data_IF_838567253654
#
_entry.id   IF_838567253654
#
_cell.length_a   1.000
_cell.length_b   1.000
_cell.length_c   1.000
_cell.angle_alpha   90.00
_cell.angle_beta   90.00
_cell.angle_gamma   90.00
#
_symmetry.space_group_name_H-M   'P 1'
#
loop_
_entity.id
_entity.type
_entity.pdbx_description
1 polymer ?
#
# COMPACT_ATOMS: atom_id res chain seq x y z
N UNK A 1 4.18 11.59 9.16
CA UNK A 1 3.36 13.18 8.51
C UNK A 1 4.64 13.51 7.48
N UNK A 2 5.84 13.49 7.54
CA UNK A 2 6.92 13.98 6.63
C UNK A 2 6.73 13.32 5.35
N UNK A 3 6.68 12.25 5.04
CA UNK A 3 6.48 11.38 3.78
C UNK A 3 4.75 12.03 2.72
N UNK A 4 4.37 12.65 3.84
CA UNK A 4 2.58 12.40 3.15
C UNK A 4 2.87 14.25 2.58
N UNK A 5 3.60 15.12 3.68
CA UNK A 5 4.04 16.37 3.03
C UNK A 5 4.84 16.09 1.54
N UNK A 6 5.93 15.50 1.86
CA UNK A 6 6.94 15.78 0.39
C UNK A 6 5.80 14.72 -0.69
N UNK A 7 5.37 13.99 -0.86
CA UNK A 7 3.85 13.52 -1.49
C UNK A 7 2.96 14.80 -2.17
N UNK A 8 2.29 15.55 -1.17
CA UNK A 8 1.74 16.50 -1.62
C UNK A 8 2.97 17.73 -2.09
N UNK A 9 4.18 18.13 -1.70
CA UNK A 9 5.04 18.86 -2.56
C UNK A 9 5.59 18.61 -4.15
N UNK A 10 5.47 17.21 -4.14
CA UNK A 10 5.34 17.10 -5.47
C UNK A 10 4.27 16.99 -6.93
N UNK A 11 3.32 16.37 -5.68
CA UNK A 11 2.02 16.73 -6.36
C UNK A 11 1.29 18.22 -6.79
N UNK A 12 2.21 18.82 -5.66
CA UNK A 12 1.89 20.46 -6.09
C UNK A 12 2.66 20.85 -7.32
N UNK A 13 3.65 20.87 -7.46
CA UNK A 13 4.71 20.75 -8.47
C UNK A 13 4.51 20.47 -10.01
N UNK A 14 3.75 19.22 -9.96
CA UNK A 14 3.10 18.43 -11.29
C UNK A 14 2.52 19.32 -11.86
N UNK A 15 0.86 19.28 -10.37
CA UNK A 15 -0.40 20.43 -10.86
C UNK A 15 -0.09 21.66 -11.20
N UNK A 16 1.07 22.49 -10.86
CA UNK A 16 1.59 23.54 -11.21
C UNK A 16 1.84 23.55 -12.58
N UNK A 17 2.87 22.79 -12.96
CA UNK A 17 3.89 22.47 -14.20
C UNK A 17 2.51 22.09 -15.54
N UNK A 18 1.73 21.51 -15.30
CA UNK A 18 0.13 21.33 -15.58
C UNK A 18 -0.86 22.50 -16.09
N UNK A 19 -0.83 23.37 -15.01
CA UNK A 19 -1.57 24.48 -15.14
C UNK A 19 -1.04 25.56 -16.09
N UNK A 20 0.40 25.35 -15.68
CA UNK A 20 1.79 26.86 -16.54
C UNK A 20 1.57 25.97 -18.15
N UNK A 21 1.16 24.80 -18.25
CA UNK A 21 2.03 24.09 -19.71
C UNK A 21 0.20 24.74 -20.32
N UNK A 22 -0.74 24.50 -19.84
CA UNK A 22 -1.83 24.80 -20.32
C UNK A 22 -2.27 26.18 -20.26
N UNK A 23 -1.87 26.59 -19.62
CA UNK A 23 -1.76 28.44 -20.08
C UNK A 23 -1.18 29.19 -20.58
N UNK A 24 -0.05 28.52 -21.24
CA UNK A 24 0.75 29.20 -21.85
C UNK A 24 -0.07 28.75 -23.76
N UNK A 25 -0.46 27.22 -23.68
CA UNK A 25 -1.14 26.71 -24.73
C UNK A 25 -2.35 27.53 -25.40
N UNK A 26 -3.41 27.83 -23.63
CA UNK A 26 -4.24 28.07 -24.45
C UNK A 26 -4.81 29.99 -23.61
N UNK A 27 -3.64 31.01 -23.31
CA UNK A 27 -3.19 32.02 -23.24
C UNK A 27 -3.14 32.46 -24.75
N UNK A 28 -2.70 31.87 -25.84
CA UNK A 28 -2.66 32.28 -27.10
C UNK A 28 -3.96 32.51 -27.55
N UNK A 29 -4.97 31.88 -27.43
CA UNK A 29 -6.85 32.22 -27.85
C UNK A 29 -7.14 33.32 -26.60
N UNK A 30 -6.59 33.84 -26.13
CA UNK A 30 -7.22 35.06 -25.40
C UNK A 30 -8.47 34.87 -24.64
N UNK A 31 -9.57 35.64 -24.69
CA UNK A 31 -10.75 35.44 -24.04
C UNK A 31 -11.59 34.12 -24.18
N UNK A 32 -11.05 33.62 -25.38
CA UNK A 32 -12.01 32.02 -24.90
C UNK A 32 -11.36 31.23 -24.28
N UNK A 33 -9.76 31.21 -24.17
CA UNK A 33 -9.39 30.20 -23.68
C UNK A 33 -8.60 30.71 -22.37
N UNK A 34 -8.67 31.77 -21.36
CA UNK A 34 -8.96 32.18 -20.15
C UNK A 34 -10.27 31.37 -19.59
N UNK A 35 -11.32 31.23 -20.15
CA UNK A 35 -12.87 30.41 -19.53
C UNK A 35 -12.43 28.94 -19.16
N UNK A 36 -11.55 28.78 -20.63
CA UNK A 36 -11.36 27.24 -20.46
C UNK A 36 -10.51 26.61 -19.38
N UNK A 37 -9.27 27.75 -19.63
CA UNK A 37 -8.49 27.77 -18.36
C UNK A 37 -8.67 27.53 -17.08
N UNK A 38 -9.76 28.31 -16.83
CA UNK A 38 -10.34 28.49 -15.50
C UNK A 38 -11.25 26.91 -14.91
N UNK A 39 -11.81 26.55 -16.10
CA UNK A 39 -12.43 25.31 -15.77
C UNK A 39 -11.78 23.93 -15.86
N UNK A 40 -10.63 23.85 -16.66
CA UNK A 40 -9.47 22.79 -16.76
C UNK A 40 -8.57 23.15 -15.17
N UNK A 41 -8.37 24.50 -14.25
CA UNK A 41 -7.11 24.37 -13.27
C UNK A 41 -8.90 24.11 -12.15
N UNK A 42 -9.71 24.23 -12.19
CA UNK A 42 -10.58 23.83 -11.19
C UNK A 42 -10.30 22.22 -11.52
N UNK A 43 -10.91 21.74 -12.58
CA UNK A 43 -10.56 19.69 -12.78
C UNK A 43 -9.11 19.37 -12.62
N UNK A 44 -8.14 20.05 -12.66
CA UNK A 44 -6.77 19.82 -12.36
C UNK A 44 -6.81 19.90 -10.72
N UNK A 45 -7.17 21.07 -10.13
CA UNK A 45 -7.11 21.46 -8.26
C UNK A 45 -7.73 19.90 -7.60
N UNK A 46 -9.40 19.70 -8.11
CA UNK A 46 -10.20 19.20 -7.80
C UNK A 46 -10.45 17.42 -8.13
N UNK A 47 -10.22 17.43 -9.35
CA UNK A 47 -10.45 15.98 -10.50
C UNK A 47 -9.11 15.33 -10.39
N UNK A 48 -7.83 15.72 -10.24
CA UNK A 48 -6.66 14.79 -10.48
C UNK A 48 -6.56 14.30 -9.36
N UNK A 49 -6.98 14.53 -8.03
CA UNK A 49 -6.13 13.81 -7.04
C UNK A 49 -7.20 12.66 -6.45
N UNK A 50 -8.45 12.64 -6.84
CA UNK A 50 -9.70 12.13 -7.07
C UNK A 50 -9.67 10.71 -7.41
N UNK A 51 -9.31 11.06 -9.09
CA UNK A 51 -9.13 10.69 -10.44
C UNK A 51 -8.10 9.21 -10.24
N UNK A 52 -7.07 9.95 -9.52
CA UNK A 52 -5.70 9.25 -9.38
C UNK A 52 -6.03 8.51 -8.32
N UNK A 53 -6.14 8.88 -7.62
CA UNK A 53 -6.45 7.65 -6.36
C UNK A 53 -7.52 6.95 -7.03
N UNK A 54 -8.63 7.00 -7.16
CA UNK A 54 -9.53 5.67 -7.69
C UNK A 54 -8.61 4.93 -8.39
N UNK A 55 -8.06 5.40 -9.88
CA UNK A 55 -7.57 4.33 -11.06
C UNK A 55 -6.35 3.89 -10.92
N UNK A 56 -5.35 4.71 -9.78
CA UNK A 56 -3.77 3.95 -9.84
C UNK A 56 -4.23 3.37 -8.31
N UNK A 57 -5.03 2.25 -7.52
CA UNK A 57 -5.25 1.91 -6.82
C UNK A 57 -4.85 2.53 -5.30
N UNK A 58 -5.40 3.79 -5.02
CA UNK A 58 -4.98 4.82 -4.00
C UNK A 58 -3.94 5.66 -4.05
N UNK A 59 -3.24 5.47 -5.00
CA UNK A 59 -1.77 6.63 -5.00
C UNK A 59 -1.86 7.49 -6.20
N UNK A 60 -1.82 9.07 -5.45
CA UNK A 60 -1.62 9.96 -6.97
C UNK A 60 -0.07 9.54 -6.65
N UNK A 61 0.53 10.51 -8.01
CA UNK A 61 1.84 10.40 -8.53
C UNK A 61 2.99 10.77 -7.19
N UNK A 62 2.67 12.26 -6.30
CA UNK A 62 3.43 12.36 -5.62
C UNK A 62 3.46 10.67 -4.19
N UNK A 63 2.80 10.30 -4.10
CA UNK A 63 2.54 8.90 -3.19
C UNK A 63 2.78 7.81 -3.72
N UNK A 64 2.86 7.59 -5.30
CA UNK A 64 3.62 6.68 -5.59
C UNK A 64 4.86 6.47 -5.48
N UNK A 65 5.84 7.59 -5.75
CA UNK A 65 7.07 8.32 -5.31
C UNK A 65 7.50 7.92 -4.11
N UNK A 66 7.14 7.93 -3.16
CA UNK A 66 7.12 7.71 -1.45
C UNK A 66 6.63 6.26 -1.63
N UNK A 67 5.92 5.41 -2.15
CA UNK A 67 5.58 4.38 -1.66
C UNK A 67 4.53 3.90 -1.09
N UNK A 68 3.46 5.35 -0.93
CA UNK A 68 2.26 5.69 -0.44
C UNK A 68 0.73 5.05 -0.72
N UNK A 69 -0.03 4.37 -0.09
CA UNK A 69 -1.18 4.23 -0.18
C UNK A 69 -2.56 4.32 0.38
N UNK A 70 -3.62 5.50 -0.59
CA UNK A 70 -4.97 5.00 0.34
C UNK A 70 -5.53 3.96 0.48
N UNK A 71 -5.98 3.46 1.38
CA UNK A 71 -6.90 2.22 1.51
C UNK A 71 -7.68 2.32 2.37
N UNK A 72 -9.37 1.80 2.18
CA UNK A 72 -10.27 2.24 3.65
C UNK A 72 -9.83 1.76 4.85
N UNK A 73 -10.45 1.73 6.07
CA UNK A 73 -10.65 1.30 7.25
C UNK A 73 -10.10 -0.22 7.18
N UNK A 74 -11.16 -1.16 6.55
CA UNK A 74 -11.01 -2.19 5.90
C UNK A 74 -10.35 -2.79 5.18
N UNK A 75 -8.64 -1.88 4.91
CA UNK A 75 -7.99 -2.35 3.98
C UNK A 75 -8.45 -2.92 2.72
N UNK A 76 -9.47 -2.40 2.20
CA UNK A 76 -10.00 -2.32 0.43
C UNK A 76 -9.69 -1.35 0.11
N UNK A 77 -9.22 -1.48 -1.44
CA UNK A 77 -9.13 -0.46 -2.55
C UNK A 77 -10.67 0.99 -2.22
N UNK A 78 -9.95 1.71 -2.48
CA UNK A 78 -10.30 2.95 -2.46
C UNK A 78 -11.59 3.10 -3.31
N UNK A 79 -12.86 3.63 -3.12
CA UNK A 79 -13.89 3.95 -4.49
C UNK A 79 -13.82 5.46 -4.43
N UNK A 80 -14.80 5.63 -5.27
CA UNK A 80 -14.93 7.05 -5.48
C UNK A 80 -15.72 7.92 -4.66
N UNK A 81 -16.52 7.48 -3.60
CA UNK A 81 -17.48 8.78 -2.51
C UNK A 81 -16.23 8.99 -1.47
N UNK A 82 -15.38 8.29 -0.68
CA UNK A 82 -14.30 7.80 0.04
C UNK A 82 -12.77 8.76 -0.41
N UNK A 83 -12.97 8.72 -1.80
CA UNK A 83 -12.00 9.91 -2.26
C UNK A 83 -12.35 11.13 -2.09
N UNK A 84 -13.72 11.30 -2.62
CA UNK A 84 -14.11 12.93 -2.91
C UNK A 84 -14.38 13.60 -1.49
N UNK A 85 -14.54 12.51 -0.46
CA UNK A 85 -14.99 13.30 0.87
C UNK A 85 -13.99 13.38 1.74
N UNK A 86 -12.47 12.79 1.52
CA UNK A 86 -11.46 13.13 1.96
C UNK A 86 -10.61 14.28 1.02
N UNK A 87 -10.85 14.12 -0.49
CA UNK A 87 -10.19 15.55 -0.97
C UNK A 87 -11.02 17.05 -0.45
N UNK A 88 -12.49 16.63 -0.38
CA UNK A 88 -13.34 17.79 0.30
C UNK A 88 -12.61 18.67 1.09
N UNK A 89 -12.51 17.27 2.13
CA UNK A 89 -12.22 17.73 3.53
C UNK A 89 -10.79 18.47 3.95
N UNK A 90 -10.03 18.08 2.73
CA UNK A 90 -8.69 18.84 2.63
C UNK A 90 -8.25 19.97 2.79
N UNK A 91 -9.60 20.54 2.13
CA UNK A 91 -10.13 22.11 1.85
C UNK A 91 -10.31 23.16 3.60
N UNK A 92 -10.43 22.41 4.48
CA UNK A 92 -10.96 22.15 5.66
C UNK A 92 -9.75 21.95 6.38
N UNK A 93 -9.04 21.36 6.42
CA UNK A 93 -7.60 20.71 7.05
C UNK A 93 -6.46 22.01 6.69
N UNK A 94 -7.03 22.70 5.62
CA UNK A 94 -5.87 23.71 5.14
C UNK A 94 -6.27 25.06 6.34
N UNK A 95 -7.46 25.34 6.71
CA UNK A 95 -7.42 26.30 7.57
C UNK A 95 -7.44 26.12 8.84
N UNK A 96 -6.81 27.24 9.97
CA UNK A 96 -6.06 28.30 9.89
C UNK A 96 -4.93 27.90 9.52
N UNK A 97 -4.41 29.01 8.85
CA UNK A 97 -2.54 29.25 9.12
C UNK A 97 -1.61 27.78 8.46
N UNK A 98 -1.55 27.77 7.61
CA UNK A 98 -0.90 26.68 6.80
C UNK A 98 -1.30 25.27 7.50
N UNK A 99 -1.97 24.94 7.06
CA UNK A 99 -2.17 23.44 7.53
C UNK A 99 -2.87 22.86 8.82
N UNK A 100 -2.96 24.14 10.09
CA UNK A 100 -3.09 23.82 11.28
C UNK A 100 -3.75 22.26 11.67
N UNK A 101 -5.00 22.65 11.21
CA UNK A 101 -6.04 21.49 11.61
C UNK A 101 -5.63 20.33 10.87
N UNK A 102 -5.11 20.42 9.71
CA UNK A 102 -4.67 18.82 9.34
C UNK A 102 -3.51 17.98 10.28
N UNK A 103 -2.14 19.05 10.29
CA UNK A 103 -1.24 18.86 11.06
C UNK A 103 -1.53 18.42 13.00
N UNK A 104 -2.33 18.83 13.33
CA UNK A 104 -3.11 18.84 14.54
C UNK A 104 -3.74 17.59 14.57
N UNK A 105 -4.36 17.25 14.15
CA UNK A 105 -5.61 16.21 13.56
C UNK A 105 -4.51 14.74 13.50
N UNK A 106 -3.83 14.59 12.68
CA UNK A 106 -3.09 13.84 12.15
C UNK A 106 -1.48 13.90 13.49
N UNK A 107 -1.31 14.69 14.18
CA UNK A 107 -0.60 14.30 15.56
C UNK A 107 -1.28 13.65 16.59
N UNK A 108 -2.63 14.05 16.67
CA UNK A 108 -3.45 13.66 17.74
C UNK A 108 -3.61 12.00 17.38
N UNK A 109 -3.95 11.97 16.51
CA UNK A 109 -4.26 10.00 15.97
C UNK A 109 -3.23 9.43 15.92
N UNK A 110 -3.67 8.21 16.82
CA UNK A 110 -2.27 7.50 16.67
C UNK A 110 -1.64 6.75 15.24
N UNK A 111 -2.95 6.91 14.48
CA UNK A 111 -2.59 6.15 12.48
C UNK A 111 -2.41 7.27 11.78
N UNK A 112 -2.45 8.66 12.63
CA UNK A 112 -1.92 9.74 11.57
C UNK A 112 -2.66 10.16 10.57
N UNK A 113 -3.90 10.14 10.94
CA UNK A 113 -5.69 9.92 9.87
C UNK A 113 -5.45 11.82 10.21
N UNK A 114 -5.80 12.40 9.38
CA UNK A 114 -6.47 13.84 9.21
C UNK A 114 -7.96 13.69 9.25
N UNK A 115 -8.94 14.99 9.66
CA UNK A 115 -10.08 15.06 9.41
C UNK A 115 -10.75 14.49 8.38
N UNK A 116 -10.01 14.48 7.31
CA UNK A 116 -10.50 13.80 5.81
C UNK A 116 -10.72 12.52 5.53
N UNK A 117 -9.43 11.91 6.31
CA UNK A 117 -9.13 10.36 6.36
C UNK A 117 -10.29 10.25 7.43
N UNK A 118 -10.68 10.49 8.56
CA UNK A 118 -11.42 10.18 9.81
C UNK A 118 -12.92 10.13 9.13
N UNK A 119 -13.32 11.19 8.04
CA UNK A 119 -14.80 11.35 7.67
C UNK A 119 -15.13 10.41 6.55
N UNK A 120 -13.89 10.06 6.00
CA UNK A 120 -14.01 8.96 4.53
C UNK A 120 -13.73 7.54 5.27
N UNK A 121 -13.66 7.22 6.19
CA UNK A 121 -12.78 6.34 7.13
C UNK A 121 -11.96 5.56 5.97
N UNK A 122 -11.00 6.47 5.53
CA UNK A 122 -9.50 5.81 5.49
C UNK A 122 -8.57 6.00 5.95
N UNK A 123 -7.27 5.62 5.73
CA UNK A 123 -6.04 5.37 6.49
C UNK A 123 -4.68 5.29 5.10
N UNK A 124 -3.94 6.08 5.25
CA UNK A 124 -2.67 6.00 4.66
C UNK A 124 -1.78 4.94 4.87
N UNK A 125 -1.12 4.30 4.52
CA UNK A 125 0.06 2.77 4.77
C UNK A 125 0.49 3.10 3.81
N UNK A 126 2.01 2.52 4.28
CA UNK A 126 3.19 1.69 3.25
C UNK A 126 2.40 1.06 2.02
N UNK A 127 2.49 1.06 0.87
CA UNK A 127 2.14 0.41 -0.24
C UNK A 127 3.37 -0.91 0.03
N UNK A 128 2.89 -2.03 0.43
CA UNK A 128 4.29 -2.89 0.69
C UNK A 128 5.06 -3.24 -0.36
N UNK A 129 6.28 -2.29 -1.02
CA UNK A 129 7.27 -2.58 -1.83
C UNK A 129 7.70 -3.69 -2.02
N UNK A 130 6.55 -4.77 -2.41
CA UNK A 130 6.93 -6.31 -3.12
C UNK A 130 7.52 -6.60 -1.76
N UNK A 131 6.80 -7.47 -0.86
CA UNK A 131 7.35 -8.31 0.01
C UNK A 131 8.26 -9.64 -1.22
N UNK A 132 9.71 -9.31 -1.47
CA UNK A 132 10.71 -10.14 -1.95
C UNK A 132 9.80 -11.41 -1.50
N UNK A 133 8.68 -11.84 -2.24
CA UNK A 133 8.28 -13.37 -1.87
C UNK A 133 9.55 -14.05 -2.49
N UNK A 134 10.48 -14.25 -2.20
CA UNK A 134 12.06 -15.15 -2.19
C UNK A 134 10.56 -16.61 -2.38
N UNK A 135 11.23 -17.22 -3.59
CA UNK A 135 10.59 -18.64 -3.48
C UNK A 135 11.12 -19.16 -2.67
N UNK A 136 10.33 -20.33 -1.84
CA UNK A 136 10.87 -20.93 -1.24
C UNK A 136 12.75 -21.69 -1.51
N UNK A 137 13.40 -22.06 -0.83
CA UNK A 137 14.19 -22.59 -1.59
C UNK A 137 13.76 -24.43 -2.17
N UNK A 138 14.29 -24.41 -3.73
CA UNK A 138 14.03 -25.40 -4.53
C UNK A 138 14.45 -26.43 -3.82
N UNK A 139 12.97 -27.22 -3.16
CA UNK A 139 12.85 -28.50 -2.34
C UNK A 139 12.47 -29.25 -3.10
N UNK A 140 12.42 -30.38 -3.24
CA UNK A 140 11.78 -31.49 -3.95
C UNK A 140 10.23 -31.45 -3.18
N UNK A 141 8.71 -31.53 -3.64
CA UNK A 141 7.60 -31.52 -3.24
C UNK A 141 7.77 -32.78 -2.31
N UNK A 142 7.50 -32.98 -0.77
CA UNK A 142 7.22 -34.19 -0.55
C UNK A 142 5.49 -34.14 0.26
N UNK A 143 4.58 -35.42 0.26
CA UNK A 143 3.41 -35.77 0.42
C UNK A 143 3.56 -35.68 2.01
N UNK A 144 3.16 -34.79 3.03
CA UNK A 144 2.42 -35.33 3.93
C UNK A 144 2.11 -36.48 4.58
N UNK A 145 2.89 -37.22 5.66
CA UNK A 145 2.58 -38.72 6.04
C UNK A 145 1.88 -38.80 6.72
N UNK A 146 1.01 -37.57 7.40
CA UNK A 146 -0.15 -37.77 8.03
C UNK A 146 -1.14 -36.29 7.15
N UNK A 147 -2.88 -36.50 7.37
CA UNK A 147 -3.28 -35.50 6.46
C UNK A 147 -3.60 -34.37 7.74
N UNK A 148 -3.37 -33.46 7.13
CA UNK A 148 -2.99 -32.37 7.49
C UNK A 148 -4.64 -31.02 8.21
N UNK A 149 -4.95 -30.87 9.05
CA UNK A 149 -5.61 -29.84 9.08
C UNK A 149 -5.70 -28.10 8.32
N UNK A 150 -6.65 -27.60 7.57
CA UNK A 150 -6.62 -26.41 7.11
C UNK A 150 -5.78 -25.64 7.71
N UNK A 151 -5.52 -24.94 9.13
CA UNK A 151 -5.19 -24.32 10.33
C UNK A 151 -3.54 -24.78 9.72
N UNK A 152 -2.97 -26.18 10.10
CA UNK A 152 -1.84 -26.63 10.40
C UNK A 152 -0.86 -26.60 8.72
N UNK A 153 -2.06 -26.67 7.45
CA UNK A 153 -1.41 -26.58 6.43
C UNK A 153 -1.26 -24.70 5.97
N UNK A 154 -2.00 -23.93 6.49
CA UNK A 154 -1.29 -22.27 6.56
C UNK A 154 -0.08 -22.24 7.35
N UNK A 155 -0.13 -22.90 8.07
CA UNK A 155 1.02 -22.25 9.36
C UNK A 155 2.24 -23.39 8.42
N UNK A 156 2.43 -24.20 7.83
CA UNK A 156 3.50 -24.77 7.13
C UNK A 156 3.60 -24.04 5.56
N UNK A 157 2.44 -23.21 4.96
CA UNK A 157 2.62 -22.24 4.57
C UNK A 157 3.18 -20.77 4.03
N UNK A 158 2.99 -20.99 5.54
CA UNK A 158 3.52 -19.16 6.06
C UNK A 158 5.00 -19.69 6.73
N UNK A 159 5.12 -20.59 7.15
CA UNK A 159 6.55 -21.26 7.40
C UNK A 159 7.30 -20.82 6.17
N UNK A 160 7.07 -21.48 5.05
CA UNK A 160 8.01 -21.55 3.57
C UNK A 160 8.06 -20.27 3.14
N UNK A 161 6.94 -19.44 3.42
CA UNK A 161 7.14 -17.63 2.82
C UNK A 161 8.12 -17.28 3.41
N UNK A 162 8.30 -17.17 4.98
CA UNK A 162 9.40 -16.48 5.47
C UNK A 162 10.89 -17.05 5.82
N UNK A 163 10.48 -18.59 5.60
CA UNK A 163 11.63 -19.30 5.75
C UNK A 163 13.52 -18.38 5.31
N UNK A 164 13.07 -17.69 4.19
CA UNK A 164 13.95 -16.84 3.41
C UNK A 164 14.25 -15.66 4.14
N UNK A 165 13.64 -15.07 5.29
CA UNK A 165 13.55 -13.99 6.06
C UNK A 165 14.69 -14.14 7.60
N UNK A 166 14.55 -15.74 7.67
CA UNK A 166 14.77 -16.09 9.39
C UNK A 166 16.15 -16.93 9.12
N UNK A 167 16.92 -16.23 9.96
CA UNK A 167 18.07 -17.30 9.94
C UNK A 167 18.05 -18.68 10.19
N UNK A 168 19.24 -19.28 9.79
CA UNK A 168 19.06 -20.63 9.46
C UNK A 168 18.70 -21.46 11.15
N UNK A 169 18.85 -20.99 12.49
CA UNK A 169 19.01 -21.01 13.41
C UNK A 169 17.62 -21.41 14.08
N UNK A 170 16.65 -20.28 13.85
CA UNK A 170 15.53 -20.02 13.70
C UNK A 170 14.80 -20.98 12.66
N UNK A 171 15.32 -21.00 11.62
CA UNK A 171 14.59 -22.09 10.81
C UNK A 171 14.37 -23.72 11.28
N UNK A 172 15.22 -23.80 11.78
CA UNK A 172 15.58 -25.11 12.16
C UNK A 172 14.71 -25.30 13.89
N UNK A 173 14.89 -24.62 14.65
CA UNK A 173 14.09 -24.38 16.07
C UNK A 173 12.63 -24.91 15.90
N UNK A 174 11.94 -23.95 14.80
CA UNK A 174 10.38 -23.88 14.61
C UNK A 174 10.01 -25.55 13.40
N UNK A 175 11.28 -26.26 12.51
CA UNK A 175 11.14 -27.32 12.12
C UNK A 175 11.08 -28.20 12.55
N UNK A 176 12.06 -28.33 13.89
CA UNK A 176 12.13 -29.28 14.87
C UNK A 176 10.81 -29.18 16.16
N UNK A 177 9.94 -28.27 16.23
CA UNK A 177 8.75 -28.17 16.67
C UNK A 177 7.71 -29.41 15.59
N UNK A 178 7.78 -29.47 14.71
CA UNK A 178 7.16 -31.02 13.86
C UNK A 178 7.30 -31.91 13.43
N UNK A 179 8.72 -32.14 14.38
CA UNK A 179 9.21 -33.26 14.73
C UNK A 179 8.20 -35.01 15.10
N UNK A 180 7.27 -34.72 15.48
CA UNK A 180 6.17 -35.47 15.54
C UNK A 180 5.96 -35.83 14.27
N UNK A 181 5.51 -34.48 13.42
CA UNK A 181 5.29 -34.94 11.64
C UNK A 181 6.25 -35.45 11.20
N UNK A 182 7.42 -35.20 10.93
CA UNK A 182 8.23 -35.19 9.87
C UNK A 182 9.41 -36.29 10.55
N UNK A 183 9.42 -36.84 11.81
CA UNK A 183 10.72 -37.65 12.69
C UNK A 183 11.79 -37.34 12.22
N UNK A 184 12.25 -36.05 11.72
CA UNK A 184 13.30 -35.20 12.26
C UNK A 184 13.80 -34.10 12.80
N UNK A 185 14.97 -33.32 13.00
CA UNK A 185 15.28 -32.33 13.42
C UNK A 185 16.28 -31.44 12.68
N UNK A 186 16.81 -30.27 13.35
CA UNK A 186 17.63 -29.66 12.00
C UNK A 186 17.29 -29.22 11.05
N UNK A 187 18.43 -29.15 10.22
CA UNK A 187 18.31 -29.06 8.54
C UNK A 187 17.40 -29.87 7.64
N UNK A 188 17.45 -31.15 8.45
CA UNK A 188 16.44 -32.28 7.58
C UNK A 188 15.19 -31.80 7.64
N UNK A 189 14.83 -31.31 9.03
CA UNK A 189 13.35 -30.94 9.30
C UNK A 189 12.91 -29.84 8.28
N UNK A 190 13.64 -28.88 8.30
CA UNK A 190 13.71 -27.73 7.53
C UNK A 190 13.58 -28.07 6.32
N UNK A 191 14.30 -28.49 5.58
CA UNK A 191 14.44 -29.28 3.98
C UNK A 191 12.77 -30.16 4.24
N UNK A 192 12.21 -31.02 5.34
CA UNK A 192 11.04 -32.23 5.12
C UNK A 192 9.63 -31.11 5.16
N UNK A 193 10.04 -30.15 5.86
CA UNK A 193 8.46 -29.04 6.14
C UNK A 193 8.57 -28.11 4.52
N UNK A 194 9.71 -27.75 4.41
CA UNK A 194 9.31 -27.27 2.73
C UNK A 194 9.21 -27.68 1.27
N UNK A 195 9.67 -29.43 1.56
CA UNK A 195 9.22 -30.25 0.72
C UNK A 195 7.24 -30.27 0.80
N UNK A 196 6.97 -30.30 2.34
CA UNK A 196 5.47 -30.91 2.52
C UNK A 196 4.82 -28.88 2.09
N UNK A 197 5.71 -28.06 2.02
CA UNK A 197 4.50 -26.90 1.68
C UNK A 197 4.41 -26.27 0.10
N UNK A 198 5.89 -27.51 -0.37
CA UNK A 198 5.92 -26.76 -1.53
C UNK A 198 5.06 -28.19 -2.04
N UNK A 199 4.45 -29.21 -2.21
CA UNK A 199 3.59 -30.26 -2.04
C UNK A 199 1.93 -29.81 -2.15
N UNK A 200 1.42 -29.12 -1.16
CA UNK A 200 0.51 -28.11 -1.00
C UNK A 200 0.42 -26.93 -1.79
N UNK A 201 1.30 -26.06 -2.27
CA UNK A 201 1.41 -25.36 -3.29
C UNK A 201 1.42 -25.48 -4.44
N UNK A 202 1.44 -27.00 -4.79
CA UNK A 202 1.44 -27.79 -6.23
C UNK A 202 2.48 -27.36 -6.90
N UNK A 203 3.71 -27.05 -6.38
CA UNK A 203 5.37 -27.14 -6.49
C UNK A 203 5.78 -28.08 -7.38
N UNK A 204 5.93 -28.43 -8.28
CA UNK A 204 6.66 -29.65 -8.32
C UNK A 204 7.76 -29.30 -8.70
#
# INVERSE_FOLDING_TARGET
MLPRCYAWLIDLGLRLAAVLALAMVLGIFQGAGSGVLMVLMFLVYWGYPIVLEVLNDGQTIGKRTLGLKVVNDNGTPITWVPSIVRNLLRTVDMMPALYGFGLVSGLLDPAGRRLGDHAAGTLVVYAERNPVRRPAPPTPPIASPLPLRQDEQRAVVAFAERAALMTPERQQELASLLHPLTGQRGEPAVRSVLGIANHLLGRR
#
